data_IF_730730570824
#
_entry.id   IF_730730570824
#
_cell.length_a   1.000
_cell.length_b   1.000
_cell.length_c   1.000
_cell.angle_alpha   90.00
_cell.angle_beta   90.00
_cell.angle_gamma   90.00
#
_symmetry.space_group_name_H-M   'P 1'
#
loop_
_entity.id
_entity.type
_entity.pdbx_description
1 polymer ?
#
# COMPACT_ATOMS: atom_id res chain seq x y z
N UNK A 1 -4.71 0.93 -25.28
CA UNK A 1 -5.55 2.30 -25.09
C UNK A 1 -5.44 2.79 -23.47
N UNK A 2 -4.51 3.92 -23.39
CA UNK A 2 -4.05 4.26 -21.95
C UNK A 2 -5.71 5.01 -21.44
N UNK A 3 -6.72 4.07 -20.56
CA UNK A 3 -7.61 4.92 -19.92
C UNK A 3 -7.25 5.76 -18.53
N UNK A 4 -7.91 6.24 -18.31
CA UNK A 4 -7.45 7.10 -17.09
C UNK A 4 -7.54 6.13 -16.14
N UNK A 5 -8.59 5.31 -15.43
CA UNK A 5 -8.25 4.17 -14.85
C UNK A 5 -7.07 3.50 -14.52
N UNK A 6 -6.90 2.76 -15.76
CA UNK A 6 -5.51 2.36 -16.38
C UNK A 6 -4.34 2.70 -15.23
N UNK A 7 -4.46 4.40 -16.10
CA UNK A 7 -3.03 5.31 -15.27
C UNK A 7 -3.33 5.17 -13.96
N UNK A 8 -4.43 5.52 -13.25
CA UNK A 8 -4.62 5.38 -11.60
C UNK A 8 -4.60 4.46 -11.13
N UNK A 9 -4.88 3.17 -11.56
CA UNK A 9 -4.35 1.88 -11.30
C UNK A 9 -2.68 2.07 -11.18
N UNK A 10 -1.87 2.60 -11.94
CA UNK A 10 -0.66 2.23 -12.25
C UNK A 10 0.13 2.99 -11.00
N UNK A 11 -0.58 4.32 -10.81
CA UNK A 11 0.08 5.78 -9.73
C UNK A 11 -0.34 5.01 -8.30
N UNK A 12 -1.64 4.02 -8.11
CA UNK A 12 -1.94 3.42 -7.19
C UNK A 12 -0.70 1.88 -6.33
N UNK A 13 -0.18 1.37 -7.50
CA UNK A 13 0.90 0.62 -7.87
C UNK A 13 2.05 0.96 -7.37
N UNK A 14 2.18 1.82 -7.93
CA UNK A 14 3.66 2.59 -7.61
C UNK A 14 3.86 2.83 -6.34
N UNK A 15 2.81 3.74 -5.95
CA UNK A 15 2.77 4.55 -4.75
C UNK A 15 2.55 3.55 -3.25
N UNK A 16 1.84 2.32 -3.48
CA UNK A 16 2.30 1.38 -2.39
C UNK A 16 3.53 0.51 -2.68
N UNK A 17 3.91 0.47 -4.12
CA UNK A 17 5.39 -0.16 -3.90
C UNK A 17 6.67 0.65 -2.99
N UNK A 18 6.44 2.12 -3.11
CA UNK A 18 7.32 3.18 -2.96
C UNK A 18 7.01 2.95 -1.13
N UNK A 19 6.14 3.08 -0.51
CA UNK A 19 5.38 3.12 0.49
C UNK A 19 5.70 1.76 1.39
N UNK A 20 5.62 0.71 0.64
CA UNK A 20 6.26 -0.95 1.40
C UNK A 20 8.05 -0.94 1.18
N UNK A 21 8.65 0.10 0.12
CA UNK A 21 9.75 0.23 0.29
C UNK A 21 10.03 0.70 1.36
N UNK A 22 9.83 1.93 1.84
CA UNK A 22 10.21 2.88 2.96
C UNK A 22 9.90 2.21 4.15
N UNK A 23 8.92 1.34 4.39
CA UNK A 23 8.80 0.64 5.34
C UNK A 23 10.45 -0.26 5.60
N UNK A 24 10.34 -0.86 4.72
CA UNK A 24 11.73 -1.66 4.83
C UNK A 24 13.07 -0.92 5.07
N UNK A 25 13.40 0.50 4.39
CA UNK A 25 14.07 1.22 4.72
C UNK A 25 14.04 1.57 6.00
N UNK A 26 12.86 1.82 6.44
CA UNK A 26 12.79 2.69 8.03
C UNK A 26 12.94 1.34 8.89
N UNK A 27 12.88 0.73 9.18
CA UNK A 27 13.55 -0.73 9.51
C UNK A 27 14.91 -1.44 9.39
N UNK A 28 15.61 -1.11 8.49
CA UNK A 28 16.78 -1.19 8.05
C UNK A 28 17.58 0.18 8.70
N UNK A 29 16.95 1.21 9.13
CA UNK A 29 17.28 2.45 9.63
C UNK A 29 17.79 2.06 10.95
N UNK A 30 16.46 2.22 11.74
CA UNK A 30 16.13 1.82 12.76
C UNK A 30 16.96 0.84 13.35
N UNK A 31 17.30 -0.80 12.79
CA UNK A 31 18.42 -1.57 13.05
C UNK A 31 20.15 -0.71 13.36
N UNK A 32 20.39 0.02 12.54
CA UNK A 32 21.63 0.81 12.55
C UNK A 32 21.42 1.66 13.49
N UNK A 33 20.84 2.46 13.78
CA UNK A 33 20.33 3.35 14.69
C UNK A 33 20.88 3.00 16.25
N UNK A 34 19.79 1.89 16.19
CA UNK A 34 19.77 1.59 17.65
C UNK A 34 20.96 0.63 17.95
N UNK A 35 21.64 0.30 17.45
CA UNK A 35 23.10 -0.28 17.67
C UNK A 35 24.31 1.12 17.88
N UNK A 36 24.13 1.94 16.93
CA UNK A 36 24.97 3.11 17.71
C UNK A 36 24.75 3.78 18.67
N UNK A 37 23.23 4.04 18.81
CA UNK A 37 22.83 4.75 20.62
C UNK A 37 22.39 4.39 21.34
N UNK A 38 21.87 2.79 21.21
CA UNK A 38 21.89 2.29 22.29
C UNK A 38 20.69 2.42 23.17
N UNK A 39 21.50 2.90 24.96
CA UNK A 39 20.00 3.68 25.58
C UNK A 39 19.36 5.09 24.96
N UNK A 40 20.04 5.54 24.21
CA UNK A 40 19.33 7.49 23.84
C UNK A 40 18.71 6.83 22.76
N UNK A 41 18.54 5.46 21.98
CA UNK A 41 17.93 4.97 20.87
C UNK A 41 16.55 6.00 20.98
N UNK A 42 16.01 6.48 20.35
CA UNK A 42 14.36 7.00 19.83
C UNK A 42 13.22 5.82 19.72
N UNK A 43 12.82 4.97 20.37
CA UNK A 43 12.45 3.76 19.83
C UNK A 43 10.76 4.35 19.61
N UNK A 44 10.34 4.67 20.61
CA UNK A 44 8.82 5.87 20.31
C UNK A 44 8.73 6.30 19.58
N UNK A 45 9.53 6.84 18.51
CA UNK A 45 9.78 7.94 17.90
C UNK A 45 9.79 7.24 15.96
N UNK A 46 10.27 6.13 16.43
CA UNK A 46 10.41 5.01 14.94
C UNK A 46 9.44 3.96 14.46
N UNK A 47 8.50 3.65 15.70
CA UNK A 47 7.03 2.94 16.05
C UNK A 47 6.69 4.00 15.58
N UNK A 48 5.96 5.38 16.10
CA UNK A 48 5.76 6.00 15.48
C UNK A 48 5.73 6.01 13.68
N UNK A 49 6.52 6.53 13.54
CA UNK A 49 7.29 6.10 11.96
C UNK A 49 6.72 5.10 11.39
N UNK A 50 6.49 4.20 11.42
CA UNK A 50 6.14 2.48 11.04
C UNK A 50 4.96 2.59 11.00
N UNK A 51 4.35 3.17 12.77
CA UNK A 51 2.63 3.12 12.67
C UNK A 51 2.08 4.17 11.44
N UNK A 52 3.00 5.66 11.00
CA UNK A 52 2.22 5.91 9.95
C UNK A 52 2.25 5.80 8.70
N UNK A 53 3.40 5.01 8.28
CA UNK A 53 3.46 4.11 7.24
C UNK A 53 2.63 2.85 7.12
N UNK A 54 2.20 2.56 7.82
CA UNK A 54 1.23 1.41 7.79
C UNK A 54 -0.41 1.99 7.33
N UNK A 55 -0.73 3.43 7.96
CA UNK A 55 -1.89 4.01 7.35
C UNK A 55 -1.67 4.21 6.51
N UNK A 56 -0.64 4.67 6.04
CA UNK A 56 -0.49 4.86 4.23
C UNK A 56 -0.77 3.89 3.91
N UNK A 57 -0.26 2.68 3.86
CA UNK A 57 -0.45 1.19 3.26
C UNK A 57 -1.93 1.15 2.70
N UNK A 58 -2.56 0.98 3.77
CA UNK A 58 -4.17 0.72 4.14
C UNK A 58 -4.68 1.59 3.24
N UNK A 59 -4.58 3.28 3.57
CA UNK A 59 -5.31 4.21 2.56
C UNK A 59 -5.40 4.05 1.38
N UNK A 60 -3.50 2.80 1.16
CA UNK A 60 -3.33 2.88 -0.62
C UNK A 60 -4.34 1.65 -0.94
N UNK A 61 -4.89 1.09 -0.14
CA UNK A 61 -5.29 -0.32 -0.50
C UNK A 61 -7.13 -0.19 -0.52
N UNK A 62 -7.35 0.81 0.46
CA UNK A 62 -8.73 1.06 0.34
C UNK A 62 -9.31 1.90 -0.86
N UNK A 63 -8.30 2.95 -1.07
CA UNK A 63 -8.34 3.41 -2.53
C UNK A 63 -8.48 2.78 -3.97
N UNK A 64 -7.60 1.83 -3.70
CA UNK A 64 -7.39 0.40 -4.93
C UNK A 64 -8.55 -0.22 -4.86
N UNK A 65 -9.56 -0.77 -3.89
CA UNK A 65 -10.23 -1.30 -4.19
C UNK A 65 -11.93 -0.24 -4.73
N UNK A 66 -11.94 1.19 -3.71
CA UNK A 66 -12.70 2.17 -4.50
C UNK A 66 -12.66 1.97 -5.75
N UNK A 67 -11.73 1.99 -6.72
CA UNK A 67 -11.33 2.23 -7.96
C UNK A 67 -11.74 1.20 -8.66
N UNK A 68 -11.37 -0.33 -8.06
CA UNK A 68 -12.20 -1.67 -8.92
C UNK A 68 -13.60 -1.50 -8.83
N UNK A 69 -13.69 -1.12 -7.67
CA UNK A 69 -15.23 -1.24 -7.57
C UNK A 69 -15.98 0.14 -8.66
N UNK A 70 -15.26 1.19 -9.16
CA UNK A 70 -15.86 2.39 -9.88
C UNK A 70 -15.81 1.35 -11.30
N UNK A 71 -14.24 0.81 -11.41
CA UNK A 71 -14.51 -0.20 -13.13
C UNK A 71 -15.09 -1.21 -13.20
N UNK A 72 -15.31 -1.71 -12.06
CA UNK A 72 -16.83 -2.73 -12.14
C UNK A 72 -17.58 -2.31 -12.73
N UNK A 73 -18.76 -1.67 -11.96
CA UNK A 73 -19.69 -0.53 -12.03
C UNK A 73 -19.72 0.48 -13.39
N UNK A 74 -19.11 0.84 -13.81
CA UNK A 74 -19.06 1.32 -14.70
C UNK A 74 -18.81 0.24 -16.15
N UNK A 75 -18.18 -0.35 -16.03
CA UNK A 75 -18.25 -1.80 -17.13
C UNK A 75 -19.39 -2.44 -16.95
N UNK A 76 -20.42 -1.76 -16.38
CA UNK A 76 -21.82 -3.14 -16.42
C UNK A 76 -21.52 -4.55 -15.97
N UNK A 77 -20.51 -4.43 -14.43
CA UNK A 77 -20.74 -5.33 -14.00
C UNK A 77 -21.28 -5.50 -12.65
N UNK A 78 -22.28 -6.19 -12.50
CA UNK A 78 -22.84 -5.74 -10.79
C UNK A 78 -21.61 -6.83 -10.04
N UNK A 79 -21.55 -5.83 -8.93
CA UNK A 79 -20.44 -6.63 -8.12
C UNK A 79 -21.72 -8.03 -7.58
N UNK A 80 -20.74 -9.28 -8.00
CA UNK A 80 -21.66 -10.36 -7.85
C UNK A 80 -21.49 -11.20 -8.87
N UNK A 81 -21.01 -10.48 -10.26
CA UNK A 81 -21.02 -11.54 -11.16
C UNK A 81 -19.54 -11.85 -11.84
N UNK A 82 -18.72 -11.38 -10.99
CA UNK A 82 -17.02 -12.03 -11.00
C UNK A 82 -17.21 -13.68 -10.71
N UNK A 83 -17.69 -14.66 -11.55
CA UNK A 83 -17.48 -15.85 -11.61
C UNK A 83 -15.70 -16.09 -11.30
N UNK A 84 -15.62 -16.81 -9.87
CA UNK A 84 -14.56 -17.56 -9.96
C UNK A 84 -14.68 -18.77 -10.84
N UNK A 85 -13.87 -18.18 -11.84
CA UNK A 85 -13.53 -20.18 -12.57
C UNK A 85 -12.58 -20.29 -11.99
N UNK A 86 -12.45 -21.44 -11.01
CA UNK A 86 -12.22 -22.45 -10.92
C UNK A 86 -11.78 -23.09 -12.14
N UNK A 87 -11.03 -23.75 -12.49
CA UNK A 87 -10.24 -24.63 -13.49
C UNK A 87 -8.64 -24.89 -12.71
N UNK A 88 -8.85 -26.21 -12.27
CA UNK A 88 -8.08 -27.91 -12.52
C UNK A 88 -6.84 -27.42 -12.69
#
# INVERSE_FOLDING_TARGET
MKTVESEARKALNRFRRAIEKAETELRSLEGALRHAEQTDFPVESYETAAASLRVVVNFVDEEGERLREKILYAGGLEPGRVRRNQRT
#
